data_IF_148390395549
#
_entry.id   IF_148390395549
#
_cell.length_a   1.000
_cell.length_b   1.000
_cell.length_c   1.000
_cell.angle_alpha   90.00
_cell.angle_beta   90.00
_cell.angle_gamma   90.00
#
_symmetry.space_group_name_H-M   'P 1'
#
loop_
_entity.id
_entity.type
_entity.pdbx_description
1 polymer ?
#
# COMPACT_ATOMS: atom_id res chain seq x y z
N UNK A 1 -10.29 13.83 18.97
CA UNK A 1 -8.88 14.06 18.65
C UNK A 1 -8.15 13.09 17.43
N UNK A 2 -9.36 12.19 17.32
CA UNK A 2 -8.75 10.96 16.25
C UNK A 2 -8.92 11.48 14.98
N UNK A 3 -10.08 12.33 14.40
CA UNK A 3 -10.44 13.02 13.21
C UNK A 3 -9.59 13.56 12.19
N UNK A 4 -8.35 14.26 13.15
CA UNK A 4 -7.23 14.91 12.60
C UNK A 4 -6.11 13.71 12.02
N UNK A 5 -6.13 12.83 12.67
CA UNK A 5 -5.23 11.65 12.65
C UNK A 5 -5.34 11.26 11.71
N UNK A 6 -6.51 10.41 11.35
CA UNK A 6 -7.13 10.10 10.06
C UNK A 6 -6.96 11.10 8.52
N UNK A 7 -7.17 11.93 8.66
CA UNK A 7 -6.75 13.00 7.75
C UNK A 7 -5.71 13.65 7.22
N UNK A 8 -4.46 13.36 8.34
CA UNK A 8 -3.42 13.44 8.19
C UNK A 8 -2.70 12.16 7.48
N UNK A 9 -2.96 10.96 7.86
CA UNK A 9 -3.28 10.02 7.29
C UNK A 9 -3.20 9.91 5.82
N UNK A 10 -4.60 10.55 5.53
CA UNK A 10 -5.16 10.50 4.08
C UNK A 10 -4.41 11.48 3.46
N UNK A 11 -3.82 12.28 3.82
CA UNK A 11 -3.02 13.39 3.13
C UNK A 11 -1.36 13.00 2.66
N UNK A 12 -0.88 11.82 3.44
CA UNK A 12 0.47 11.41 3.73
C UNK A 12 0.14 10.16 2.33
N UNK A 13 -0.90 9.14 2.31
CA UNK A 13 -1.05 8.78 1.20
C UNK A 13 -1.00 8.99 0.50
N UNK A 14 -0.86 10.13 -0.26
CA UNK A 14 -1.12 10.62 -1.73
C UNK A 14 0.92 10.91 -1.98
N UNK A 15 1.88 11.37 -0.57
CA UNK A 15 2.47 10.81 -0.97
C UNK A 15 3.94 9.87 -1.39
N UNK A 16 2.75 8.79 -1.42
CA UNK A 16 3.39 7.47 -1.77
C UNK A 16 3.95 7.40 -2.93
N UNK A 17 5.21 6.72 -3.09
CA UNK A 17 5.91 7.21 -4.50
C UNK A 17 5.80 5.46 -4.92
N UNK A 18 4.96 5.09 -5.83
CA UNK A 18 5.06 3.46 -6.35
C UNK A 18 6.25 3.70 -7.44
N UNK A 19 7.24 2.50 -7.70
CA UNK A 19 8.43 2.19 -8.76
C UNK A 19 8.03 0.89 -9.21
N UNK A 20 7.60 0.92 -10.48
CA UNK A 20 7.35 -0.26 -11.45
C UNK A 20 9.57 -0.96 -11.11
N UNK A 21 9.30 -2.39 -10.50
CA UNK A 21 10.30 -3.34 -10.43
C UNK A 21 11.05 -3.27 -11.89
N UNK A 22 12.61 -3.64 -11.83
CA UNK A 22 12.91 -3.46 -13.50
C UNK A 22 12.91 -5.11 -13.83
N UNK A 23 12.40 -6.21 -13.44
CA UNK A 23 12.85 -7.18 -13.96
C UNK A 23 11.62 -7.71 -13.64
N UNK A 24 10.36 -7.33 -13.17
CA UNK A 24 9.45 -7.36 -13.19
C UNK A 24 7.96 -6.34 -13.37
N UNK A 25 6.78 -6.41 -14.30
CA UNK A 25 6.07 -5.26 -14.06
C UNK A 25 5.55 -4.86 -12.97
N UNK A 26 5.64 -5.62 -11.45
CA UNK A 26 4.96 -5.59 -10.65
C UNK A 26 5.49 -3.95 -9.42
N UNK A 27 4.56 -3.57 -9.23
CA UNK A 27 4.66 -2.48 -8.00
C UNK A 27 5.71 -2.57 -7.07
N UNK A 28 6.37 -1.88 -6.82
CA UNK A 28 7.51 -1.75 -5.46
C UNK A 28 7.35 -0.28 -5.19
N UNK A 29 7.69 -0.27 -3.89
CA UNK A 29 7.86 0.98 -2.56
C UNK A 29 8.99 0.61 -2.28
N UNK A 30 10.04 1.48 -3.10
CA UNK A 30 11.49 1.56 -2.59
C UNK A 30 11.64 2.45 -1.27
N UNK A 31 10.73 3.48 -0.93
CA UNK A 31 10.44 4.36 0.31
C UNK A 31 9.29 4.09 1.06
N UNK A 32 9.89 3.23 1.77
CA UNK A 32 8.76 2.80 3.00
C UNK A 32 8.33 4.36 4.13
N UNK A 33 8.84 5.03 4.25
CA UNK A 33 8.32 6.30 5.32
C UNK A 33 7.40 6.57 5.21
N UNK A 34 6.94 7.20 4.14
CA UNK A 34 5.66 7.65 3.60
C UNK A 34 4.67 7.00 4.70
N UNK A 35 4.80 5.13 4.11
CA UNK A 35 3.92 4.14 4.83
C UNK A 35 3.89 4.35 6.48
N UNK A 36 5.75 3.99 6.89
CA UNK A 36 5.93 3.93 8.50
C UNK A 36 4.86 5.00 9.18
N UNK A 37 5.27 6.47 8.59
CA UNK A 37 4.14 7.44 9.34
C UNK A 37 2.47 7.45 9.44
N UNK A 38 1.91 6.91 8.38
CA UNK A 38 0.31 6.45 8.25
C UNK A 38 0.14 5.02 9.60
N UNK A 39 1.41 4.02 9.11
CA UNK A 39 0.92 2.88 9.81
C UNK A 39 0.99 3.62 11.57
N UNK A 40 1.99 4.62 12.23
CA UNK A 40 1.60 5.19 12.95
C UNK A 40 0.77 6.02 13.56
N UNK A 41 0.37 6.22 12.31
CA UNK A 41 -0.82 7.19 13.42
C UNK A 41 -2.40 6.34 13.40
N UNK A 42 -2.20 5.45 12.12
CA UNK A 42 -3.47 4.48 12.44
C UNK A 42 -3.12 3.16 13.16
N UNK A 43 -2.37 2.96 13.72
CA UNK A 43 -1.96 1.71 14.36
C UNK A 43 -1.96 0.13 13.77
N UNK A 44 -1.48 0.15 12.45
CA UNK A 44 -1.49 -0.96 11.93
C UNK A 44 0.40 -1.25 11.65
N UNK A 45 -0.02 -2.45 10.99
CA UNK A 45 1.59 -2.72 10.39
C UNK A 45 1.52 -2.47 9.07
N UNK A 46 3.33 -1.76 9.11
CA UNK A 46 3.45 -1.42 7.97
C UNK A 46 3.83 -2.31 6.55
N UNK A 47 4.46 -3.24 7.16
CA UNK A 47 4.32 -4.78 6.74
C UNK A 47 3.37 -5.06 5.44
N UNK A 48 2.04 -5.45 6.27
CA UNK A 48 1.12 -6.20 6.19
C UNK A 48 0.32 -4.82 5.20
N UNK A 49 0.37 -3.19 5.74
CA UNK A 49 -0.06 -2.27 5.03
C UNK A 49 0.36 -2.54 3.41
N UNK A 50 1.71 -2.70 3.11
CA UNK A 50 2.62 -2.29 2.03
C UNK A 50 2.02 -3.65 1.26
N UNK A 51 2.32 -4.98 2.04
CA UNK A 51 1.69 -5.95 1.44
C UNK A 51 0.27 -6.33 0.89
N UNK A 52 -0.62 -5.47 1.17
CA UNK A 52 -1.96 -5.23 1.11
C UNK A 52 -2.09 -4.21 -0.43
N UNK A 53 -0.93 -3.28 -0.66
CA UNK A 53 -0.79 -2.72 -1.87
C UNK A 53 -0.36 -3.17 -3.26
N UNK A 54 0.77 -4.11 -2.70
CA UNK A 54 1.63 -4.73 -3.68
C UNK A 54 1.18 -6.00 -4.24
N UNK A 55 0.33 -6.90 -3.05
CA UNK A 55 0.02 -8.35 -3.39
C UNK A 55 -1.12 -8.43 -2.62
N UNK A 56 -2.58 -7.62 -3.15
CA UNK A 56 -3.55 -7.94 -2.31
C UNK A 56 -4.03 -9.79 -2.60
N UNK A 57 -4.75 -10.14 -0.99
CA UNK A 57 -5.15 -11.39 -1.33
C UNK A 57 -6.52 -10.79 -1.71
N UNK A 58 -7.36 -11.33 -2.93
CA UNK A 58 -8.51 -11.29 -3.45
C UNK A 58 -9.09 -12.74 -3.37
N UNK A 59 -10.45 -12.69 -2.45
CA UNK A 59 -11.20 -13.52 -3.24
C UNK A 59 -11.93 -13.81 -4.28
N UNK A 60 -11.93 -14.70 -4.75
CA UNK A 60 -12.72 -15.75 -6.13
C UNK A 60 -13.36 -16.55 -6.02
N UNK A 61 -14.70 -15.66 -5.71
CA UNK A 61 -15.91 -17.07 -4.89
C UNK A 61 -15.21 -18.16 -3.82
N UNK A 62 -14.49 -19.62 -4.05
CA UNK A 62 -14.15 -20.27 -3.35
C UNK A 62 -12.84 -20.65 -3.20
N UNK A 63 -12.05 -19.60 -3.66
CA UNK A 63 -10.35 -19.82 -3.85
C UNK A 63 -10.19 -18.42 -3.64
N UNK A 64 -9.02 -18.44 -2.58
CA UNK A 64 -8.00 -16.97 -2.46
C UNK A 64 -6.54 -17.07 -3.31
N UNK A 65 -7.02 -15.80 -4.16
CA UNK A 65 -5.60 -15.50 -5.16
C UNK A 65 -4.88 -14.23 -4.83
N UNK A 66 -3.40 -14.69 -4.50
CA UNK A 66 -3.03 -13.56 -3.97
C UNK A 66 -2.04 -13.02 -5.82
N UNK A 67 -2.20 -11.37 -6.13
CA UNK A 67 -2.19 -10.85 -7.01
C UNK A 67 -0.91 -9.94 -7.24
N UNK A 68 0.00 -10.10 -8.11
CA UNK A 68 1.18 -9.05 -7.35
C UNK A 68 0.59 -7.55 -8.49
N UNK A 69 -0.10 -6.44 -7.70
CA UNK A 69 -0.51 -5.50 -8.85
C UNK A 69 0.32 -4.34 -9.46
N UNK A 70 0.51 -3.86 -10.71
CA UNK A 70 1.27 -3.36 -11.41
C UNK A 70 1.90 -1.85 -11.13
N UNK A 71 2.19 -0.72 -11.40
CA UNK A 71 2.35 0.68 -10.97
C UNK A 71 1.08 1.13 -11.17
N UNK A 72 0.79 1.06 -12.13
CA UNK A 72 -0.71 1.42 -12.83
C UNK A 72 -1.96 1.53 -12.12
N UNK A 73 -1.97 -0.03 -11.89
CA UNK A 73 -3.04 -0.40 -10.86
C UNK A 73 -2.74 0.41 -9.47
N UNK A 74 -1.74 0.13 -8.90
CA UNK A 74 -1.56 0.70 -7.87
C UNK A 74 -1.33 2.00 -7.13
N UNK A 75 -1.11 3.15 -8.53
CA UNK A 75 -1.15 4.84 -8.58
C UNK A 75 -2.73 5.09 -9.38
N UNK A 76 -3.25 4.33 -9.66
CA UNK A 76 -4.24 5.06 -10.43
C UNK A 76 -5.68 5.65 -9.22
#
# INVERSE_FOLDING_TARGET
HSIFRTISAVLQMGNMQFKQERDTDQAALPDNTVAQKICHLLGISVTDFVRSFLKPKLNVGRDFVTKAQTKAQVSS
#
